data_IF_344650812553
#
_entry.id   IF_344650812553
#
_cell.length_a   1.000
_cell.length_b   1.000
_cell.length_c   1.000
_cell.angle_alpha   90.00
_cell.angle_beta   90.00
_cell.angle_gamma   90.00
#
_symmetry.space_group_name_H-M   'P 1'
#
loop_
_entity.id
_entity.type
_entity.pdbx_description
1 polymer ?
#
# COMPACT_ATOMS: atom_id res chain seq x y z
N UNK A 1 -15.34 8.24 3.40
CA UNK A 1 -15.66 8.59 2.06
C UNK A 1 -16.07 6.83 1.32
N UNK A 2 -14.85 6.70 1.55
CA UNK A 2 -14.85 5.60 0.27
C UNK A 2 -15.33 4.07 1.26
N UNK A 3 -14.94 3.80 2.26
CA UNK A 3 -15.58 2.24 2.90
C UNK A 3 -17.04 2.76 2.85
N UNK A 4 -17.87 4.19 2.86
CA UNK A 4 -19.06 4.43 3.22
C UNK A 4 -20.01 4.35 1.83
N UNK A 5 -19.47 4.70 0.52
CA UNK A 5 -19.73 4.86 -0.67
C UNK A 5 -20.11 2.66 -1.01
N UNK A 6 -18.75 2.23 -0.32
CA UNK A 6 -19.03 0.74 -0.89
C UNK A 6 -19.92 0.29 0.30
N UNK A 7 -20.18 0.50 1.27
CA UNK A 7 -21.70 0.22 2.56
C UNK A 7 -20.20 -1.35 2.92
N UNK A 8 -19.17 -1.08 3.16
CA UNK A 8 -18.36 -2.34 4.10
C UNK A 8 -18.79 -1.92 5.92
N UNK A 9 -19.07 -2.33 6.40
CA UNK A 9 -19.46 -2.68 7.63
C UNK A 9 -17.79 -2.09 8.26
N UNK A 10 -18.57 -1.33 9.42
CA UNK A 10 -17.23 -0.71 9.80
C UNK A 10 -16.53 -1.86 10.88
N UNK A 11 -17.44 -2.79 11.24
CA UNK A 11 -16.91 -4.16 12.38
C UNK A 11 -15.77 -5.17 11.56
N UNK A 12 -16.00 -4.86 10.22
CA UNK A 12 -15.70 -6.03 9.24
C UNK A 12 -14.34 -5.17 8.61
N UNK A 13 -13.86 -4.01 8.74
CA UNK A 13 -12.69 -2.92 8.51
C UNK A 13 -11.30 -3.07 9.61
N UNK A 14 -10.02 -3.67 9.52
CA UNK A 14 -9.45 -3.05 10.25
C UNK A 14 -8.35 -2.58 9.90
N UNK A 15 -7.97 -1.18 10.52
CA UNK A 15 -6.55 -0.23 9.69
C UNK A 15 -5.75 -0.52 10.94
N UNK A 16 -4.71 -0.90 9.83
CA UNK A 16 -2.87 -1.22 10.50
C UNK A 16 -2.25 -0.06 10.12
N UNK A 17 -1.30 0.49 11.28
CA UNK A 17 -0.85 1.51 10.72
C UNK A 17 0.16 1.24 11.40
N UNK A 18 1.52 1.99 10.78
CA UNK A 18 2.82 1.91 11.54
C UNK A 18 3.52 3.03 12.09
N UNK A 19 4.45 3.81 12.36
CA UNK A 19 5.21 5.00 13.23
C UNK A 19 4.90 5.97 12.54
N UNK A 20 4.16 6.89 13.01
CA UNK A 20 4.39 8.52 12.08
C UNK A 20 3.18 9.62 11.93
N UNK A 21 3.25 10.55 11.60
CA UNK A 21 2.08 11.18 11.48
C UNK A 21 1.07 10.49 10.59
N UNK A 22 1.18 9.72 10.26
CA UNK A 22 0.60 8.89 9.15
C UNK A 22 0.52 7.74 9.85
N UNK A 23 1.11 6.88 10.82
CA UNK A 23 0.78 6.27 12.25
C UNK A 23 -0.73 6.84 12.54
N UNK A 24 -0.46 7.67 12.42
CA UNK A 24 -2.01 7.97 13.81
C UNK A 24 -3.82 7.69 13.17
N UNK A 25 -3.67 7.69 12.01
CA UNK A 25 -4.74 7.77 11.23
C UNK A 25 -6.29 6.14 11.63
N UNK A 26 -5.50 4.93 12.32
CA UNK A 26 -6.64 4.46 12.75
C UNK A 26 -6.96 5.37 13.97
N UNK A 27 -7.08 5.88 14.40
CA UNK A 27 -6.96 6.72 16.26
C UNK A 27 -8.14 7.94 15.36
N UNK A 28 -8.38 8.00 14.29
CA UNK A 28 -9.29 9.18 13.66
C UNK A 28 -10.52 8.26 12.76
N UNK A 29 -10.57 7.32 12.71
CA UNK A 29 -11.66 6.36 12.13
C UNK A 29 -12.30 5.29 12.78
N UNK A 30 -13.67 5.34 12.48
CA UNK A 30 -14.37 4.83 13.30
C UNK A 30 -14.64 3.30 12.49
N UNK A 31 -13.99 2.43 12.98
CA UNK A 31 -13.18 0.85 12.53
C UNK A 31 -12.29 0.30 13.66
N UNK A 32 -12.02 -1.26 13.66
CA UNK A 32 -11.00 -1.19 14.32
C UNK A 32 -9.61 -0.82 13.86
N UNK A 33 -8.93 -0.48 14.57
CA UNK A 33 -7.71 0.10 14.54
C UNK A 33 -6.29 -0.41 15.29
N UNK A 34 -5.63 -0.84 14.43
CA UNK A 34 -3.86 -1.12 15.02
C UNK A 34 -3.11 -0.62 14.95
N UNK A 35 -2.15 0.26 15.46
CA UNK A 35 -1.42 1.22 15.21
C UNK A 35 0.02 -0.15 16.47
N UNK A 36 0.71 -0.16 15.15
CA UNK A 36 1.59 -1.30 15.35
C UNK A 36 3.57 -0.38 15.51
N UNK A 37 4.32 -1.27 15.25
CA UNK A 37 5.94 -0.98 15.44
C UNK A 37 6.21 -0.25 13.84
N UNK A 38 7.55 0.87 14.05
CA UNK A 38 7.68 1.36 12.99
C UNK A 38 8.35 0.31 11.55
N UNK A 39 7.77 0.41 10.90
CA UNK A 39 8.31 -0.42 9.40
C UNK A 39 7.29 -1.86 9.78
N UNK A 40 6.19 -2.16 10.15
CA UNK A 40 6.38 -3.32 10.91
C UNK A 40 4.60 -3.51 10.59
N UNK A 41 3.83 -2.55 9.81
CA UNK A 41 2.41 -2.72 9.51
C UNK A 41 2.15 -3.82 8.57
N UNK A 42 3.13 -3.79 7.68
CA UNK A 42 2.89 -5.33 6.34
C UNK A 42 2.57 -6.30 7.28
N UNK A 43 3.79 -6.65 7.91
CA UNK A 43 3.58 -8.18 8.72
C UNK A 43 2.15 -8.49 9.62
N UNK A 44 1.98 -7.58 10.53
CA UNK A 44 0.98 -7.67 11.11
C UNK A 44 -0.64 -7.81 10.25
N UNK A 45 -0.73 -6.77 9.23
CA UNK A 45 -1.47 -7.35 8.79
C UNK A 45 -2.03 -8.01 7.92
N UNK A 46 -1.04 -8.68 7.36
CA UNK A 46 -0.70 -9.53 6.61
C UNK A 46 -1.11 -11.08 7.52
N UNK A 47 -0.70 -10.60 8.86
CA UNK A 47 -1.34 -12.15 9.71
C UNK A 47 -2.56 -12.32 10.02
N UNK A 48 -3.30 -10.93 10.03
CA UNK A 48 -4.34 -10.36 10.23
C UNK A 48 -5.65 -10.91 9.56
N UNK A 49 -5.24 -10.63 8.01
CA UNK A 49 -5.94 -11.27 6.85
C UNK A 49 -5.72 -12.55 6.64
N UNK A 50 -4.88 -13.22 6.93
CA UNK A 50 -4.59 -14.50 7.18
C UNK A 50 -5.08 -15.64 8.01
N UNK A 51 -4.91 -14.86 9.25
CA UNK A 51 -5.95 -15.25 10.49
C UNK A 51 -7.44 -15.29 10.22
N UNK A 52 -8.31 -14.01 9.41
CA UNK A 52 -9.19 -13.66 9.24
C UNK A 52 -9.85 -13.22 7.68
N UNK A 53 -9.60 -14.40 7.15
CA UNK A 53 -9.67 -13.51 5.44
C UNK A 53 -10.91 -12.78 4.90
N UNK A 54 -12.50 -13.13 6.29
CA UNK A 54 -13.27 -12.38 5.70
C UNK A 54 -13.04 -10.63 6.39
N UNK A 55 -11.81 -10.47 6.77
CA UNK A 55 -11.63 -9.13 7.20
C UNK A 55 -11.38 -7.99 5.99
N UNK A 56 -11.75 -7.06 6.12
CA UNK A 56 -11.32 -5.64 5.37
C UNK A 56 -10.48 -5.20 5.90
N UNK A 57 -8.74 -5.50 5.51
CA UNK A 57 -7.79 -4.95 5.97
C UNK A 57 -6.96 -3.86 4.97
N UNK A 58 -6.87 -3.15 5.90
CA UNK A 58 -6.54 -1.74 5.21
C UNK A 58 -5.05 -1.38 6.05
N UNK A 59 -3.83 -1.57 5.52
CA UNK A 59 -2.49 -0.16 5.80
C UNK A 59 -2.68 0.43 5.66
N UNK A 60 -1.47 1.27 6.18
CA UNK A 60 -1.26 2.59 6.17
C UNK A 60 0.08 3.12 6.70
N UNK A 61 0.54 4.03 5.94
CA UNK A 61 2.07 3.86 6.63
C UNK A 61 2.64 5.24 6.04
N UNK A 62 3.96 5.88 6.42
CA UNK A 62 4.54 6.95 5.97
C UNK A 62 5.48 6.57 4.90
N UNK A 63 6.16 6.94 3.70
CA UNK A 63 6.94 6.52 3.19
C UNK A 63 7.82 5.94 4.16
N UNK A 64 8.65 6.87 4.95
CA UNK A 64 9.81 6.36 5.53
C UNK A 64 9.22 5.32 6.26
N UNK A 65 8.45 4.86 7.32
CA UNK A 65 7.75 3.60 7.74
C UNK A 65 8.24 2.77 6.35
N UNK A 66 7.42 2.56 5.63
CA UNK A 66 6.82 1.74 4.90
C UNK A 66 8.35 1.37 3.64
N UNK A 67 8.99 2.70 3.41
CA UNK A 67 10.20 2.35 2.30
C UNK A 67 11.25 2.65 2.73
N UNK A 68 11.59 2.72 4.39
CA UNK A 68 12.97 2.90 4.76
C UNK A 68 12.86 1.71 5.45
N UNK A 69 12.83 1.85 6.98
CA UNK A 69 12.78 0.43 7.83
C UNK A 69 11.81 -0.54 7.41
N UNK A 70 10.83 -0.49 6.67
CA UNK A 70 10.07 -1.37 6.37
C UNK A 70 10.36 -1.75 5.26
N UNK A 71 11.19 -1.58 4.19
CA UNK A 71 11.44 -1.83 3.08
C UNK A 71 11.32 -3.62 2.60
N UNK A 72 11.88 -4.16 2.98
CA UNK A 72 11.82 -5.99 3.49
C UNK A 72 10.60 -6.30 3.34
N UNK A 73 9.48 -5.91 4.38
CA UNK A 73 8.79 -6.31 4.46
C UNK A 73 7.97 -5.78 3.11
N UNK A 74 8.15 -4.72 2.74
CA UNK A 74 7.31 -4.13 1.32
C UNK A 74 7.34 -5.33 0.50
N UNK A 75 8.67 -5.49 -0.05
CA UNK A 75 9.38 -6.25 -1.07
C UNK A 75 8.52 -7.87 -0.30
N UNK A 76 8.20 -8.45 0.19
CA UNK A 76 7.69 -9.54 0.80
C UNK A 76 6.47 -9.91 0.90
N UNK A 77 5.81 -8.49 1.37
CA UNK A 77 4.40 -8.36 0.57
C UNK A 77 3.91 -8.56 -1.16
N UNK A 78 4.84 -7.71 -1.80
CA UNK A 78 4.57 -8.19 -3.29
C UNK A 78 4.46 -9.55 -3.66
N UNK A 79 5.10 -10.39 -2.96
CA UNK A 79 5.67 -11.29 -3.56
C UNK A 79 4.57 -12.73 -2.77
N UNK A 80 3.89 -12.32 -1.71
CA UNK A 80 2.95 -13.21 -1.21
C UNK A 80 1.48 -12.43 -1.92
N UNK A 81 1.39 -11.41 -2.23
CA UNK A 81 0.04 -10.75 -3.04
C UNK A 81 -1.26 -11.32 -2.30
N UNK A 82 -0.96 -11.37 -0.33
CA UNK A 82 -2.43 -10.85 0.22
C UNK A 82 -3.13 -10.17 0.04
N UNK A 83 -4.72 -10.75 -0.41
CA UNK A 83 -5.87 -9.52 -0.62
C UNK A 83 -5.96 -8.84 0.88
N UNK A 84 -5.31 -7.28 0.51
CA UNK A 84 -5.56 -6.21 1.11
C UNK A 84 -4.81 -5.01 0.84
N UNK A 85 -5.65 -3.91 1.28
CA UNK A 85 -4.79 -2.20 0.75
C UNK A 85 -4.00 -2.07 1.48
N UNK A 86 -2.59 -1.22 0.59
CA UNK A 86 -1.51 -0.86 1.13
C UNK A 86 -1.45 0.65 0.90
N UNK A 87 -1.28 2.11 1.71
CA UNK A 87 -1.89 3.01 1.27
C UNK A 87 -0.45 3.40 1.69
N UNK A 88 0.39 4.49 1.01
CA UNK A 88 1.66 5.07 1.88
C UNK A 88 1.02 6.54 1.57
N UNK A 89 1.47 7.20 2.42
CA UNK A 89 1.45 8.65 2.53
C UNK A 89 2.78 9.48 2.29
N UNK A 90 2.91 9.63 1.33
CA UNK A 90 4.06 10.73 0.48
C UNK A 90 4.11 11.79 0.72
N UNK A 91 4.93 12.42 1.66
CA UNK A 91 5.37 13.71 2.15
C UNK A 91 6.87 13.95 2.23
N UNK A 92 7.45 12.56 1.54
CA UNK A 92 9.11 13.13 1.16
C UNK A 92 9.88 13.26 2.59
N UNK A 93 9.57 13.52 3.88
CA UNK A 93 10.17 13.93 4.87
C UNK A 93 9.64 12.98 6.15
N UNK A 94 10.29 12.53 7.19
CA UNK A 94 10.02 12.04 8.90
C UNK A 94 9.35 13.31 9.50
N UNK A 95 7.98 13.63 9.00
CA UNK A 95 7.31 14.75 10.01
C UNK A 95 7.46 14.64 11.19
N UNK A 96 6.91 13.28 11.80
CA UNK A 96 6.92 13.18 13.13
C UNK A 96 8.48 13.26 14.21
N UNK A 97 8.90 13.34 13.36
CA UNK A 97 10.75 12.97 13.83
C UNK A 97 11.34 14.64 13.62
N UNK A 98 10.56 15.57 13.00
CA UNK A 98 11.37 17.02 13.00
C UNK A 98 11.98 16.65 11.74
N UNK A 99 11.33 15.90 10.21
CA UNK A 99 11.72 16.32 9.03
C UNK A 99 13.14 15.95 8.54
N UNK A 100 13.50 15.48 8.81
CA UNK A 100 14.55 13.96 8.34
C UNK A 100 13.58 13.98 7.07
N UNK A 101 15.04 13.31 5.65
CA UNK A 101 14.53 13.15 4.70
C UNK A 101 14.22 11.79 4.53
N UNK A 102 13.32 11.65 3.94
CA UNK A 102 12.53 10.15 3.81
C UNK A 102 13.06 9.82 2.40
N UNK A 103 12.94 8.05 2.51
CA UNK A 103 13.20 7.87 0.58
C UNK A 103 12.73 8.39 -0.34
N UNK A 104 12.07 8.84 -0.64
CA UNK A 104 10.92 9.34 -1.76
C UNK A 104 11.43 11.21 -1.78
N UNK A 105 12.46 11.51 -0.65
CA UNK A 105 12.98 12.76 -1.32
C UNK A 105 14.01 12.28 -2.20
N UNK A 106 14.16 13.81 -3.59
CA UNK A 106 15.23 13.46 -4.26
C UNK A 106 17.08 13.85 -3.50
N UNK A 107 17.64 13.73 -4.48
CA UNK A 107 18.89 14.04 -4.33
C UNK A 107 19.22 15.72 -4.33
N UNK A 108 19.79 16.10 -3.49
CA UNK A 108 20.36 17.56 -3.60
C UNK A 108 19.62 18.47 -2.94
N UNK A 109 18.01 17.91 -2.79
CA UNK A 109 17.32 18.48 -2.28
C UNK A 109 17.22 18.89 -0.95
N UNK A 110 16.84 20.17 -0.37
CA UNK A 110 16.78 20.82 0.74
C UNK A 110 15.87 21.25 1.33
N UNK A 111 15.18 20.79 2.00
CA UNK A 111 13.59 21.39 3.02
C UNK A 111 14.09 22.48 3.85
N UNK A 112 13.48 22.90 4.44
CA UNK A 112 13.51 23.63 5.57
C UNK A 112 14.30 23.18 6.52
N UNK A 113 13.59 21.85 7.15
CA UNK A 113 14.35 20.83 8.17
C UNK A 113 15.40 20.28 7.89
N UNK A 114 16.38 20.80 7.04
CA UNK A 114 17.21 19.74 6.58
C UNK A 114 18.26 21.03 6.74
N UNK A 115 19.34 20.46 7.50
CA UNK A 115 20.95 21.52 7.81
C UNK A 115 21.85 21.49 5.89
N UNK A 116 21.73 20.64 5.60
CA UNK A 116 22.23 20.26 4.25
C UNK A 116 21.36 19.72 2.84
N UNK A 117 21.85 19.71 1.79
CA UNK A 117 21.33 19.04 0.93
C UNK A 117 20.71 17.24 1.34
N UNK A 118 19.95 16.78 0.45
CA UNK A 118 19.86 15.62 0.84
C UNK A 118 20.97 14.65 0.18
N UNK A 119 21.66 13.73 0.65
CA UNK A 119 22.88 13.11 0.39
C UNK A 119 22.30 11.72 -0.15
N UNK A 120 21.25 11.16 -0.45
CA UNK A 120 20.71 9.81 -0.73
C UNK A 120 20.03 10.65 -2.01
N UNK A 121 19.87 8.98 -2.49
CA UNK A 121 18.70 9.26 -4.21
C UNK A 121 17.46 8.62 -3.59
N UNK A 122 16.52 9.12 -4.24
CA UNK A 122 14.94 8.70 -3.85
C UNK A 122 14.66 7.67 -4.94
N UNK A 123 14.18 6.82 -3.84
CA UNK A 123 13.24 5.14 -3.91
C UNK A 123 12.05 5.92 -5.23
N UNK A 124 11.52 5.42 -6.32
CA UNK A 124 10.42 5.23 -6.86
C UNK A 124 9.38 4.77 -6.40
N UNK A 125 8.61 4.58 -5.59
CA UNK A 125 7.79 3.73 -4.84
C UNK A 125 6.96 2.57 -5.66
N UNK A 126 6.62 3.63 -7.11
CA UNK A 126 5.58 2.62 -7.99
C UNK A 126 6.39 0.99 -8.58
N UNK A 127 7.61 2.36 -8.84
CA UNK A 127 8.68 1.35 -9.86
C UNK A 127 8.81 0.08 -8.68
N UNK A 128 9.12 0.33 -7.81
CA UNK A 128 9.45 -0.70 -6.41
C UNK A 128 8.28 -1.65 -6.40
N UNK A 129 6.53 -1.19 -5.99
CA UNK A 129 5.64 -2.36 -5.92
C UNK A 129 6.33 -2.89 -7.04
N UNK A 130 6.25 -2.43 -8.14
CA UNK A 130 6.07 -3.27 -9.31
C UNK A 130 7.26 -4.88 -9.30
N UNK A 131 8.76 -3.64 -9.20
CA UNK A 131 9.51 -5.28 -9.02
C UNK A 131 9.14 -6.12 -7.88
N UNK A 132 8.68 -5.64 -6.88
CA UNK A 132 8.57 -6.48 -5.52
C UNK A 132 6.71 -7.49 -5.95
N UNK A 133 6.29 -7.16 -7.16
CA UNK A 133 4.90 -8.32 -7.52
C UNK A 133 4.00 -7.61 -6.85
N UNK A 134 3.86 -6.14 -6.65
CA UNK A 134 2.39 -5.51 -5.95
C UNK A 134 1.35 -5.89 -7.68
N UNK A 135 0.02 -6.53 -7.33
CA UNK A 135 -1.14 -6.30 -8.24
C UNK A 135 -1.68 -5.49 -8.83
N UNK A 136 -1.80 -4.79 -8.11
CA UNK A 136 -2.19 -2.87 -8.30
C UNK A 136 -1.33 -2.15 -7.52
N UNK A 137 -1.08 -1.35 -8.82
CA UNK A 137 -0.21 0.34 -8.21
C UNK A 137 -1.34 1.62 -8.74
N UNK A 138 -1.38 1.96 -7.88
CA UNK A 138 -1.87 3.69 -8.24
C UNK A 138 -1.13 4.71 -7.64
N UNK A 139 -1.23 6.23 -8.03
CA UNK A 139 -1.05 6.99 -7.49
C UNK A 139 -1.40 7.81 -7.36
N UNK A 140 -2.16 8.69 -6.01
CA UNK A 140 -3.38 9.83 -6.02
C UNK A 140 -2.30 10.56 -5.02
N UNK A 141 -3.44 11.82 -5.02
CA UNK A 141 -2.92 13.77 -4.31
C UNK A 141 -3.77 13.95 -3.30
N UNK A 142 -3.32 13.71 -2.47
CA UNK A 142 -4.19 14.35 -1.28
C UNK A 142 -5.36 15.40 -1.03
N UNK A 143 -5.08 16.14 -1.92
CA UNK A 143 -5.82 17.25 -2.32
C UNK A 143 -6.84 17.42 -3.18
N UNK A 144 -6.91 16.23 -4.32
CA UNK A 144 -7.72 16.09 -5.35
C UNK A 144 -8.55 14.60 -4.63
N UNK A 145 -9.53 15.02 -3.69
CA UNK A 145 -10.25 14.22 -2.77
C UNK A 145 -11.11 13.02 -3.29
N UNK A 146 -11.38 13.66 -4.15
CA UNK A 146 -12.72 13.37 -4.94
C UNK A 146 -12.27 11.48 -5.87
N UNK A 147 -11.07 11.88 -6.48
CA UNK A 147 -9.89 11.10 -7.34
C UNK A 147 -9.32 10.00 -6.61
N UNK A 148 -8.24 10.08 -5.30
CA UNK A 148 -8.08 9.38 -4.17
C UNK A 148 -9.46 9.06 -3.20
N UNK A 149 -10.20 9.13 -3.10
CA UNK A 149 -11.76 8.35 -2.77
C UNK A 149 -11.77 7.14 -3.56
N UNK A 150 -12.19 7.49 -5.11
CA UNK A 150 -12.19 6.55 -6.05
C UNK A 150 -11.28 5.60 -6.53
N UNK A 151 -10.01 5.96 -6.22
CA UNK A 151 -9.02 5.06 -6.26
C UNK A 151 -8.60 4.25 -5.22
N UNK A 152 -8.96 4.78 -3.87
CA UNK A 152 -9.27 3.68 -2.86
C UNK A 152 -10.00 2.43 -2.95
N UNK A 153 -11.23 3.04 -3.46
CA UNK A 153 -12.37 2.09 -3.86
C UNK A 153 -12.31 1.05 -4.07
N UNK A 154 -11.52 1.06 -5.79
CA UNK A 154 -10.87 0.37 -6.36
C UNK A 154 -9.70 -0.57 -6.10
N UNK A 155 -8.73 -0.25 -4.85
CA UNK A 155 -7.82 -0.82 -4.37
C UNK A 155 -8.31 -1.86 -3.56
N UNK A 156 -9.56 -1.54 -2.93
CA UNK A 156 -10.46 -2.45 -2.17
C UNK A 156 -11.04 -3.06 -2.77
N UNK A 157 -11.84 -3.03 -3.48
CA UNK A 157 -12.69 -3.91 -4.69
C UNK A 157 -11.08 -4.92 -5.55
N UNK A 158 -9.80 -4.33 -5.97
CA UNK A 158 -8.88 -5.48 -6.32
C UNK A 158 -8.94 -6.76 -5.54
N UNK A 159 -8.54 -8.02 -5.92
CA UNK A 159 -8.16 -8.96 -5.94
C UNK A 159 -6.98 -9.53 -5.31
N UNK A 160 -6.14 -9.19 -4.86
CA UNK A 160 -4.93 -8.95 -4.10
C UNK A 160 -4.23 -8.05 -3.43
N UNK A 161 -3.07 -7.86 -3.52
CA UNK A 161 -2.18 -6.83 -3.00
C UNK A 161 -2.00 -5.17 -3.54
N UNK A 162 -2.76 -4.18 -3.37
CA UNK A 162 -3.38 -3.21 -3.52
C UNK A 162 -2.34 -2.15 -3.24
N UNK A 163 -1.48 -1.84 -3.61
CA UNK A 163 -0.86 -0.62 -3.25
C UNK A 163 -1.00 1.10 -3.82
N UNK A 164 -1.20 2.16 -3.02
CA UNK A 164 -1.66 3.58 -3.31
C UNK A 164 -0.12 4.12 -2.38
N UNK A 165 0.82 5.20 -3.40
CA UNK A 165 1.48 6.07 -3.28
C UNK A 165 0.48 7.24 -2.95
N UNK A 166 0.06 7.72 -1.62
CA UNK A 166 -0.34 9.46 -2.30
C UNK A 166 0.46 10.66 -2.01
N UNK A 167 1.03 11.16 -3.11
CA UNK A 167 1.39 12.49 -2.64
C UNK A 167 0.49 13.22 -1.81
N UNK A 168 1.63 13.93 -0.77
CA UNK A 168 0.78 14.71 0.60
C UNK A 168 1.77 15.48 1.03
N UNK A 169 1.56 16.89 0.83
CA UNK A 169 1.83 17.84 1.08
C UNK A 169 1.82 18.19 2.94
N UNK A 170 3.89 18.38 2.75
CA UNK A 170 3.68 18.57 4.86
C UNK A 170 4.34 19.95 5.26
N UNK A 171 3.18 20.80 5.28
CA UNK A 171 3.48 22.60 5.58
C UNK A 171 4.49 22.63 6.53
N UNK A 172 4.75 21.65 7.65
CA UNK A 172 5.42 22.05 8.56
C UNK A 172 6.87 21.63 8.25
N UNK A 173 6.99 21.14 7.20
CA UNK A 173 8.87 20.31 7.09
C UNK A 173 9.21 20.52 5.79
N UNK A 174 7.87 20.08 4.65
CA UNK A 174 8.70 20.06 3.24
C UNK A 174 8.38 21.61 2.34
N UNK A 175 8.56 22.48 2.50
CA UNK A 175 8.53 23.53 2.23
C UNK A 175 8.79 23.53 0.06
N UNK A 176 9.23 22.67 0.14
CA UNK A 176 9.59 22.56 -1.76
C UNK A 176 8.07 21.47 -2.51
N UNK A 177 7.91 20.50 -2.19
CA UNK A 177 6.72 19.34 -2.27
C UNK A 177 5.40 20.08 -1.53
N UNK A 178 5.27 21.63 -2.10
CA UNK A 178 4.09 22.38 -1.08
C UNK A 178 2.59 21.75 -2.07
N UNK A 179 1.51 22.27 -1.76
CA UNK A 179 0.05 22.37 -2.83
C UNK A 179 0.23 22.76 -3.84
N UNK A 180 1.10 24.19 -3.63
CA UNK A 180 1.13 25.15 -5.02
C UNK A 180 1.82 24.61 -6.15
N UNK A 181 3.04 24.14 -5.79
CA UNK A 181 4.08 23.18 -6.08
C UNK A 181 3.09 22.29 -6.86
N UNK A 182 2.52 21.35 -6.32
CA UNK A 182 1.73 20.40 -7.54
C UNK A 182 0.71 20.96 -8.24
N UNK A 183 0.32 21.93 -7.76
CA UNK A 183 -0.48 22.73 -8.04
C UNK A 183 -0.08 23.28 -9.81
N UNK A 184 1.32 23.43 -9.63
CA UNK A 184 2.29 23.91 -10.85
C UNK A 184 2.12 25.48 -10.99
N UNK A 185 1.92 26.26 -10.12
CA UNK A 185 2.18 27.42 -9.94
C UNK A 185 3.22 28.51 -10.09
N UNK A 186 4.35 27.72 -10.13
CA UNK A 186 6.03 27.88 -10.71
C UNK A 186 6.32 27.09 -12.24
N UNK A 187 5.39 25.94 -12.68
CA UNK A 187 5.06 25.43 -13.63
C UNK A 187 4.25 26.11 -14.90
N UNK A 188 5.64 26.98 -15.77
CA UNK A 188 4.74 27.78 -16.85
C UNK A 188 4.49 27.06 -18.30
N UNK A 189 3.21 27.24 -18.57
CA UNK A 189 3.41 27.20 -20.05
C UNK A 189 4.31 28.36 -21.63
N UNK A 190 5.40 27.61 -21.71
CA UNK A 190 6.10 28.97 -22.64
C UNK A 190 5.18 29.58 -23.53
N UNK A 191 4.42 29.03 -24.18
CA UNK A 191 3.18 29.21 -25.24
C UNK A 191 2.02 30.13 -24.68
N UNK A 192 1.54 29.82 -23.81
CA UNK A 192 0.24 30.18 -23.23
C UNK A 192 0.96 31.02 -22.01
N UNK A 193 1.91 31.19 -21.36
CA UNK A 193 1.92 32.24 -20.38
C UNK A 193 0.97 31.63 -19.15
N UNK A 194 0.50 30.26 -18.78
CA UNK A 194 -0.10 29.99 -17.58
C UNK A 194 0.52 28.98 -17.05
N UNK A 195 0.42 28.87 -15.57
CA UNK A 195 0.51 27.72 -14.84
C UNK A 195 0.29 26.44 -15.20
N UNK A 196 0.72 25.79 -15.67
CA UNK A 196 0.31 24.09 -15.28
C UNK A 196 0.56 23.01 -14.78
N UNK A 197 -0.67 22.56 -14.22
CA UNK A 197 -0.74 21.52 -12.86
C UNK A 197 0.26 20.07 -13.14
N UNK A 198 1.24 20.03 -12.24
CA UNK A 198 2.28 19.16 -12.35
C UNK A 198 1.47 17.92 -12.38
N UNK A 199 0.35 17.96 -11.76
CA UNK A 199 -0.65 16.45 -11.80
C UNK A 199 -1.51 16.37 -12.86
N UNK A 200 -1.42 15.02 -13.66
CA UNK A 200 -2.55 15.02 -14.52
C UNK A 200 -2.83 13.30 -14.63
N UNK A 201 -4.16 12.96 -14.88
CA UNK A 201 -5.08 11.34 -14.33
C UNK A 201 -4.52 10.88 -15.59
N UNK A 202 -4.12 9.51 -15.78
CA UNK A 202 -3.69 8.51 -16.33
C UNK A 202 -5.22 7.97 -16.97
N UNK A 203 -6.25 8.23 -16.32
CA UNK A 203 -6.89 7.54 -17.32
C UNK A 203 -7.93 8.89 -18.35
N UNK A 204 -7.15 9.85 -18.56
CA UNK A 204 -8.04 11.07 -19.17
C UNK A 204 -7.26 11.00 -20.50
N UNK A 205 -6.41 9.76 -20.51
CA UNK A 205 -5.06 10.36 -22.02
C UNK A 205 -5.10 8.99 -22.53
N UNK A 206 -5.83 8.27 -22.37
CA UNK A 206 -6.24 6.53 -22.65
C UNK A 206 -5.49 5.55 -22.47
N UNK A 207 -4.87 5.99 -20.95
CA UNK A 207 -3.94 4.78 -20.66
C UNK A 207 -4.61 3.97 -19.95
N UNK A 208 -3.62 2.45 -20.41
CA UNK A 208 -4.72 1.29 -19.91
C UNK A 208 -3.29 -0.02 -18.78
N UNK A 209 -3.61 0.51 -17.98
CA UNK A 209 -2.34 -0.42 -16.75
C UNK A 209 -3.64 -1.77 -16.21
N UNK A 210 -4.13 -1.89 -17.38
CA UNK A 210 -5.01 -3.31 -16.94
C UNK A 210 -4.40 -4.66 -17.41
N UNK A 211 -4.30 -5.60 -17.29
CA UNK A 211 -3.89 -6.64 -17.92
C UNK A 211 -5.12 -7.82 -17.90
N UNK A 212 -5.28 -7.71 -19.67
CA UNK A 212 -6.52 -8.45 -20.01
C UNK A 212 -5.60 -10.26 -20.38
N UNK A 213 -4.66 -9.88 -20.78
CA UNK A 213 -4.30 -11.42 -20.87
C UNK A 213 -2.70 -11.43 -20.42
N UNK A 214 -2.80 -12.84 -20.30
CA UNK A 214 -0.91 -12.88 -19.16
C UNK A 214 -0.04 -12.50 -20.26
N UNK A 215 -0.17 -12.53 -21.72
CA UNK A 215 0.96 -12.59 -22.26
C UNK A 215 1.18 -10.47 -22.69
N UNK A 216 0.47 -9.79 -22.07
CA UNK A 216 0.48 -8.59 -22.27
C UNK A 216 1.73 -8.23 -21.17
N UNK A 217 1.74 -9.05 -19.96
CA UNK A 217 2.48 -8.58 -18.61
C UNK A 217 3.72 -7.70 -19.00
N UNK A 218 4.69 -8.34 -19.93
CA UNK A 218 5.73 -7.58 -19.37
C UNK A 218 5.65 -6.02 -20.41
N UNK A 219 4.70 -6.04 -21.69
CA UNK A 219 4.48 -4.69 -22.18
C UNK A 219 3.85 -3.51 -21.34
N UNK A 220 2.97 -4.11 -20.27
CA UNK A 220 2.50 -3.22 -19.45
C UNK A 220 3.02 -2.97 -18.35
N UNK A 221 4.19 -3.66 -17.62
CA UNK A 221 4.86 -3.12 -16.88
C UNK A 221 6.23 -2.40 -17.65
N UNK A 222 6.25 -2.51 -18.87
CA UNK A 222 7.56 -1.55 -19.24
C UNK A 222 6.95 -0.03 -19.17
N UNK A 223 5.81 -0.13 -19.51
CA UNK A 223 4.22 1.32 -19.18
C UNK A 223 3.90 1.71 -17.86
N UNK A 224 4.19 0.96 -17.30
CA UNK A 224 4.35 1.17 -15.71
C UNK A 224 6.26 1.72 -15.74
N UNK A 225 6.90 1.42 -15.74
CA UNK A 225 8.17 1.71 -15.26
C UNK A 225 8.26 3.38 -15.91
N UNK A 226 8.02 3.41 -17.33
CA UNK A 226 7.90 4.44 -18.20
C UNK A 226 7.46 5.97 -17.34
N UNK A 227 5.85 5.88 -17.42
CA UNK A 227 5.45 6.60 -16.49
C UNK A 227 5.62 6.86 -14.92
N UNK A 228 5.99 5.80 -14.33
CA UNK A 228 5.98 6.35 -12.78
C UNK A 228 7.06 6.97 -12.75
N UNK A 229 7.84 6.77 -13.33
CA UNK A 229 9.71 8.30 -13.61
C UNK A 229 9.37 9.23 -14.23
N UNK A 230 8.16 9.85 -15.12
CA UNK A 230 7.40 11.17 -15.39
C UNK A 230 7.68 11.98 -13.66
N UNK A 231 8.07 13.05 -13.61
CA UNK A 231 8.41 13.59 -12.83
C UNK A 231 8.74 14.91 -12.93
N UNK A 232 8.85 15.90 -12.08
CA UNK A 232 8.89 17.48 -12.25
C UNK A 232 7.35 18.32 -12.89
N UNK A 233 7.85 18.63 -14.09
CA UNK A 233 7.00 19.42 -14.66
C UNK A 233 5.69 18.88 -14.77
N UNK A 234 5.35 16.92 -14.97
CA UNK A 234 4.86 16.53 -14.98
C UNK A 234 4.87 15.08 -14.15
N UNK A 235 3.25 14.44 -13.50
CA UNK A 235 3.41 13.81 -12.53
C UNK A 235 1.90 13.23 -12.82
N UNK A 236 2.30 11.43 -13.14
CA UNK A 236 0.96 10.92 -13.45
C UNK A 236 0.05 10.32 -12.21
N UNK A 237 -0.83 10.56 -12.39
CA UNK A 237 -1.88 10.12 -10.80
C UNK A 237 -3.25 8.99 -11.76
N UNK A 238 -3.23 8.16 -10.59
CA UNK A 238 -4.03 7.19 -11.62
C UNK A 238 -3.67 5.89 -11.08
N UNK A 239 -4.87 4.99 -12.01
CA UNK A 239 -3.65 3.68 -11.70
C UNK A 239 -3.32 3.26 -12.72
N UNK A 240 -1.83 2.86 -12.36
CA UNK A 240 -0.79 2.42 -13.42
C UNK A 240 -0.35 1.13 -13.53
N UNK A 241 -0.86 0.04 -12.89
CA UNK A 241 -1.58 -0.97 -13.43
C UNK A 241 -2.50 -1.96 -12.40
N UNK A 242 -2.82 -3.01 -12.75
CA UNK A 242 -3.72 -4.06 -12.84
C UNK A 242 -3.88 -5.34 -12.63
N UNK A 243 -3.55 -6.50 -12.19
CA UNK A 243 -2.70 -7.68 -12.84
C UNK A 243 -3.78 -8.77 -11.55
N UNK A 244 -5.18 -9.10 -12.09
CA UNK A 244 -5.63 -10.20 -10.84
C UNK A 244 -5.49 -11.43 -11.81
N UNK A 245 -4.76 -11.62 -12.61
CA UNK A 245 -4.27 -13.40 -13.11
C UNK A 245 -3.05 -14.07 -11.75
N UNK A 246 -2.89 -13.35 -10.95
CA UNK A 246 -1.77 -13.39 -10.23
C UNK A 246 -2.76 -14.09 -9.19
N UNK A 247 -2.31 -15.69 -8.64
CA UNK A 247 -3.19 -16.11 -7.65
C UNK A 247 -2.88 -14.96 -6.27
N UNK A 248 -4.08 -14.71 -5.02
CA UNK A 248 -3.72 -14.53 -4.17
C UNK A 248 -3.49 -15.36 -3.28
N UNK A 249 -2.91 -14.74 -2.08
CA UNK A 249 -2.12 -15.75 -1.17
C UNK A 249 -2.65 -16.80 -0.46
N UNK A 250 -4.19 -16.31 -0.27
CA UNK A 250 -5.12 -17.30 0.13
C UNK A 250 -5.41 -18.15 -0.45
N UNK A 251 -5.85 -17.92 -1.99
CA UNK A 251 -5.86 -18.55 -3.11
C UNK A 251 -4.85 -20.02 -3.06
N UNK A 252 -3.57 -19.99 -2.72
CA UNK A 252 -2.62 -20.31 -2.81
C UNK A 252 -2.69 -21.30 -1.47
N UNK A 253 -3.00 -20.66 -0.08
CA UNK A 253 -3.31 -21.67 0.70
C UNK A 253 -4.74 -22.53 0.49
N UNK A 254 -5.38 -22.46 0.03
CA UNK A 254 -6.49 -22.72 -0.16
C UNK A 254 -6.51 -24.31 -1.17
N UNK A 255 -5.17 -24.41 -2.06
CA UNK A 255 -5.40 -24.63 -2.58
C UNK A 255 -4.45 -26.09 -1.79
N UNK A 256 -3.90 -25.80 -0.67
CA UNK A 256 -2.85 -26.77 0.45
C UNK A 256 -3.83 -27.48 1.35
N UNK A 257 -5.01 -26.49 1.98
CA UNK A 257 -5.51 -26.38 3.01
C UNK A 257 -7.29 -25.95 2.44
N UNK A 258 -7.97 -27.41 1.85
CA UNK A 258 -9.12 -26.40 0.94
C UNK A 258 -10.23 -26.09 1.69
N UNK A 259 -10.28 -26.39 3.18
CA UNK A 259 -11.11 -26.09 4.34
C UNK A 259 -10.99 -23.98 4.87
N UNK A 260 -9.64 -23.93 3.92
CA UNK A 260 -9.19 -22.68 4.34
C UNK A 260 -10.17 -21.19 4.41
N UNK A 261 -10.80 -21.12 3.91
CA UNK A 261 -11.95 -19.89 3.61
C UNK A 261 -13.49 -20.30 4.20
N UNK A 262 -13.39 -21.67 4.47
CA UNK A 262 -14.73 -21.63 5.34
C UNK A 262 -14.21 -22.32 7.18
N UNK A 263 -13.46 -22.27 7.26
CA UNK A 263 -12.29 -22.64 8.75
C UNK A 263 -11.68 -22.22 8.98
N UNK A 264 -11.02 -21.05 8.96
CA UNK A 264 -9.66 -19.90 8.85
C UNK A 264 -9.56 -20.46 10.73
N UNK A 265 -8.13 -20.24 10.79
CA UNK A 265 -7.79 -20.18 12.06
C UNK A 265 -8.61 -19.22 12.88
N UNK A 266 -8.99 -18.20 12.84
CA UNK A 266 -9.65 -17.15 13.87
C UNK A 266 -11.46 -17.73 13.84
N UNK A 267 -11.71 -18.69 13.09
CA UNK A 267 -13.27 -19.68 13.48
C UNK A 267 -12.82 -20.76 13.84
N UNK A 268 -11.74 -21.58 13.61
CA UNK A 268 -11.50 -22.83 14.43
C UNK A 268 -12.08 -23.26 15.73
N UNK A 269 -12.71 -23.80 16.07
CA UNK A 269 -13.11 -24.29 17.85
C UNK A 269 -11.78 -25.20 18.15
N UNK A 270 -10.79 -24.88 19.30
CA UNK A 270 -9.71 -25.05 19.69
C UNK A 270 -9.80 -26.11 20.74
N UNK A 271 -10.91 -26.20 21.36
CA UNK A 271 -11.32 -26.40 22.66
C UNK A 271 -12.74 -26.91 22.87
N UNK A 272 -12.63 -27.60 23.49
CA UNK A 272 -14.61 -28.28 23.95
C UNK A 272 -14.88 -27.26 25.12
N UNK A 273 -16.13 -27.55 25.68
CA UNK A 273 -16.95 -26.41 26.37
C UNK A 273 -16.15 -27.01 27.97
N UNK A 274 -15.68 -27.81 28.44
CA UNK A 274 -14.68 -27.66 29.58
C UNK A 274 -13.31 -27.64 29.22
N UNK A 275 -12.66 -26.58 27.67
CA UNK A 275 -11.53 -26.10 27.55
C UNK A 275 -10.26 -27.28 27.47
N UNK A 276 -11.00 -28.55 27.55
CA UNK A 276 -9.94 -29.41 26.58
C UNK A 276 -9.74 -29.39 25.54
N UNK A 277 -8.71 -29.44 24.81
CA UNK A 277 -8.09 -29.52 23.17
C UNK A 277 -8.74 -30.35 22.53
N UNK A 278 -9.27 -30.01 21.52
CA UNK A 278 -9.85 -30.98 20.50
C UNK A 278 -8.78 -31.77 19.10
N UNK A 279 -8.15 -30.69 19.13
CA UNK A 279 -7.25 -31.17 18.08
C UNK A 279 -6.62 -32.47 18.52
N UNK A 280 -6.71 -33.35 17.65
CA UNK A 280 -5.92 -34.82 17.59
C UNK A 280 -4.65 -34.87 17.00
N UNK A 281 -3.82 -35.42 17.75
CA UNK A 281 -2.72 -35.33 17.66
C UNK A 281 -1.62 -36.70 17.35
N UNK A 282 -3.08 -38.03 17.28
CA UNK A 282 -2.79 -38.97 17.74
C UNK A 282 -1.71 -40.01 16.60
N UNK A 283 -2.16 -40.14 15.43
CA UNK A 283 -1.44 -40.11 14.67
C UNK A 283 0.09 -39.29 13.59
N UNK A 284 0.65 -38.06 14.70
CA UNK A 284 1.70 -37.57 14.60
C UNK A 284 2.18 -38.33 16.05
N UNK A 285 2.00 -38.94 17.13
CA UNK A 285 2.19 -39.46 17.73
C UNK A 285 2.77 -41.12 17.27
N UNK A 286 1.70 -41.84 16.79
CA UNK A 286 2.53 -42.70 16.26
C UNK A 286 3.49 -43.03 15.20
N UNK A 287 3.52 -41.91 14.03
CA UNK A 287 4.62 -42.21 13.49
C UNK A 287 6.13 -41.76 14.38
N UNK A 288 6.38 -41.38 15.54
CA UNK A 288 7.36 -41.11 16.44
C UNK A 288 7.61 -42.24 17.45
N UNK A 289 6.73 -43.83 16.76
CA UNK A 289 7.20 -44.68 17.48
C UNK A 289 7.88 -45.40 16.89
N UNK A 290 8.68 -46.23 17.15
CA UNK A 290 10.19 -46.83 16.85
C UNK A 290 9.57 -48.37 17.52
N UNK A 291 9.54 -49.44 16.83
CA UNK A 291 9.70 -50.45 16.84
C UNK A 291 10.70 -51.36 17.71
N UNK A 292 10.11 -51.99 18.90
CA UNK A 292 10.98 -52.27 19.80
C UNK A 292 11.44 -53.65 19.42
#
# INVERSE_FOLDING_TARGET
MALADMQVPPYKVTIFSGIGCSGKTPHFIKTYGIHTLHGRVLPFAQGAKLANPELEVIAVGGDGDGLGIGAGHFVSAGRRNVDMVYIIFNNAVYGLTKGQAAPTLKLGMKTKSLPQPNVNNSVNPIALALVAGFTFLARGYSYDVRHLKDLIGKAVAHKGLAFIDVQQPCPTYNDINTKEWFQGLDNIDPKTNKAMPRMYKLEETGYDGVVHDPNEINQKMAQVIEKSNEWDDKIPIGIFYQNEHVPTYQERITSRIPDYMENAPAAQQIADKNGKAITNIDRLLSDLQVDK
#
